data_IF_651895269444
#
_entry.id   IF_651895269444
#
_cell.length_a   1.000
_cell.length_b   1.000
_cell.length_c   1.000
_cell.angle_alpha   90.00
_cell.angle_beta   90.00
_cell.angle_gamma   90.00
#
_symmetry.space_group_name_H-M   'P 1'
#
loop_
_entity.id
_entity.type
_entity.pdbx_description
1 polymer ?
#
# COMPACT_ATOMS: atom_id res chain seq x y z
N UNK A 1 50.10 -42.37 46.40
CA UNK A 1 48.88 -43.31 45.42
C UNK A 1 48.00 -42.55 45.76
N UNK A 2 47.28 -42.48 45.04
CA UNK A 2 45.80 -42.32 44.48
C UNK A 2 45.52 -40.60 43.85
N UNK A 3 46.09 -40.37 43.14
CA UNK A 3 45.26 -38.74 41.99
C UNK A 3 45.13 -39.66 41.13
N UNK A 4 43.56 -39.97 40.64
CA UNK A 4 42.86 -40.07 39.63
C UNK A 4 41.52 -40.57 39.49
N UNK A 5 41.01 -39.81 38.93
CA UNK A 5 39.55 -40.19 38.29
C UNK A 5 38.40 -39.18 38.70
N UNK A 6 38.68 -37.96 37.83
CA UNK A 6 37.78 -37.04 38.26
C UNK A 6 37.89 -36.28 36.58
N UNK A 7 37.23 -37.03 35.78
CA UNK A 7 37.46 -35.93 34.21
C UNK A 7 37.10 -37.22 33.24
N UNK A 8 35.65 -37.28 33.57
CA UNK A 8 34.94 -37.93 32.43
C UNK A 8 33.67 -37.94 32.55
N UNK A 9 32.66 -36.84 33.14
CA UNK A 9 31.66 -36.41 33.34
C UNK A 9 31.09 -35.03 32.72
N UNK A 10 31.48 -34.48 32.42
CA UNK A 10 31.52 -32.98 31.00
C UNK A 10 30.98 -32.60 30.00
N UNK A 11 31.35 -33.75 29.31
CA UNK A 11 30.83 -33.64 27.41
C UNK A 11 29.47 -34.06 27.19
N UNK A 12 28.70 -34.68 27.77
CA UNK A 12 27.10 -34.87 27.13
C UNK A 12 26.45 -34.36 27.53
N UNK A 13 25.94 -33.05 27.59
CA UNK A 13 24.86 -32.59 27.69
C UNK A 13 24.93 -31.45 27.05
N UNK A 14 25.87 -30.52 25.81
CA UNK A 14 25.37 -30.23 24.95
C UNK A 14 25.32 -30.77 23.40
N UNK A 15 24.66 -31.48 23.54
CA UNK A 15 24.47 -32.42 22.46
C UNK A 15 22.79 -31.95 22.21
N UNK A 16 21.92 -31.53 22.76
CA UNK A 16 20.06 -31.81 22.86
C UNK A 16 19.45 -30.15 22.91
N UNK A 17 19.91 -29.27 22.04
CA UNK A 17 19.69 -27.66 22.20
C UNK A 17 19.71 -27.43 20.79
N UNK A 18 20.18 -28.51 19.83
CA UNK A 18 19.74 -28.20 18.09
C UNK A 18 18.60 -28.82 17.72
N UNK A 19 17.36 -28.28 18.37
CA UNK A 19 16.03 -28.84 18.45
C UNK A 19 15.44 -27.91 17.52
N UNK A 20 14.65 -27.58 16.16
CA UNK A 20 13.64 -27.09 15.71
C UNK A 20 13.80 -25.58 15.78
N UNK A 21 15.00 -25.07 14.92
CA UNK A 21 14.47 -23.95 14.06
C UNK A 21 13.84 -24.84 12.21
N UNK A 22 12.94 -25.33 12.64
CA UNK A 22 12.14 -25.58 11.28
C UNK A 22 11.53 -24.42 11.00
N UNK A 23 12.39 -24.39 9.40
CA UNK A 23 11.91 -22.78 8.42
C UNK A 23 10.28 -23.27 8.58
N UNK A 24 9.50 -22.23 8.76
CA UNK A 24 7.89 -22.22 8.61
C UNK A 24 7.92 -22.03 7.42
N UNK A 25 7.62 -23.03 7.02
CA UNK A 25 7.07 -22.99 5.33
C UNK A 25 5.93 -21.92 5.25
N UNK A 26 5.81 -20.85 4.00
CA UNK A 26 5.46 -19.58 4.07
C UNK A 26 3.68 -20.10 3.42
N UNK A 27 2.90 -19.42 3.87
CA UNK A 27 1.48 -19.82 3.75
C UNK A 27 1.40 -20.23 2.19
N UNK A 28 1.61 -19.21 1.30
CA UNK A 28 1.26 -19.50 -0.06
C UNK A 28 3.25 -19.41 -0.78
N UNK A 29 3.50 -20.48 -0.73
CA UNK A 29 4.75 -20.68 -1.44
C UNK A 29 5.25 -20.15 -2.43
N UNK A 30 6.29 -19.13 -3.08
CA UNK A 30 6.23 -18.77 -4.22
C UNK A 30 6.75 -19.71 -5.42
N UNK A 31 6.48 -19.39 -6.20
CA UNK A 31 6.19 -19.68 -7.80
C UNK A 31 7.42 -18.85 -8.54
N UNK A 32 8.42 -20.86 -9.10
CA UNK A 32 9.53 -20.00 -9.77
C UNK A 32 9.37 -19.11 -11.07
N UNK A 33 9.80 -18.27 -11.03
CA UNK A 33 9.37 -17.20 -12.74
C UNK A 33 10.13 -18.48 -13.97
N UNK A 34 8.81 -18.31 -14.76
CA UNK A 34 9.18 -19.13 -16.15
C UNK A 34 9.86 -18.20 -17.20
N UNK A 35 10.27 -18.76 -18.20
CA UNK A 35 10.71 -17.90 -19.66
C UNK A 35 9.26 -16.93 -19.75
N UNK A 36 8.95 -15.96 -20.23
CA UNK A 36 8.02 -15.58 -20.98
C UNK A 36 8.34 -15.50 -22.50
N UNK A 37 7.21 -15.44 -23.34
CA UNK A 37 7.53 -14.71 -24.84
C UNK A 37 6.68 -13.24 -24.32
N UNK A 38 8.27 -12.48 -24.39
CA UNK A 38 7.80 -11.00 -23.70
C UNK A 38 7.26 -10.33 -25.13
N UNK A 39 5.96 -9.68 -25.06
CA UNK A 39 5.68 -8.69 -26.13
C UNK A 39 5.65 -7.37 -25.97
N UNK A 40 6.05 -6.77 -24.62
CA UNK A 40 6.51 -6.15 -24.27
C UNK A 40 8.17 -5.32 -24.31
N UNK A 41 8.38 -4.63 -24.79
CA UNK A 41 10.00 -4.10 -24.11
C UNK A 41 9.93 -3.44 -23.19
N UNK A 42 10.51 -3.13 -22.00
CA UNK A 42 10.63 -2.44 -20.85
C UNK A 42 12.06 -2.10 -21.28
N UNK A 43 12.73 -0.86 -21.04
CA UNK A 43 14.00 0.02 -21.35
C UNK A 43 13.67 1.05 -19.72
N UNK A 44 14.68 1.35 -19.51
CA UNK A 44 14.96 2.17 -18.03
C UNK A 44 14.89 3.48 -18.74
N UNK A 45 14.46 4.47 -18.31
CA UNK A 45 14.74 5.30 -18.88
C UNK A 45 15.88 6.46 -18.07
N UNK A 46 15.61 6.62 -16.86
CA UNK A 46 16.66 7.18 -15.94
C UNK A 46 16.63 6.54 -15.09
N UNK A 47 17.90 6.42 -13.73
CA UNK A 47 17.13 5.35 -12.51
C UNK A 47 18.28 6.19 -11.52
N UNK A 48 17.76 6.76 -10.35
CA UNK A 48 17.73 7.60 -8.93
C UNK A 48 18.12 6.92 -7.83
N UNK A 49 18.84 7.28 -6.86
CA UNK A 49 18.83 6.58 -5.40
C UNK A 49 17.98 7.48 -4.70
N UNK A 50 16.89 7.32 -3.66
CA UNK A 50 16.22 7.65 -2.27
C UNK A 50 16.66 7.13 -1.28
N UNK A 51 17.63 7.99 -0.69
CA UNK A 51 18.48 8.08 0.81
C UNK A 51 18.68 6.38 0.64
N UNK A 52 18.29 5.79 2.07
CA UNK A 52 18.47 4.39 2.29
C UNK A 52 17.60 3.17 2.18
N UNK A 53 16.63 3.68 1.17
CA UNK A 53 15.11 3.14 1.17
C UNK A 53 14.18 3.01 1.98
N UNK A 54 13.20 2.01 1.54
CA UNK A 54 12.37 1.37 2.90
C UNK A 54 12.59 0.54 3.74
N UNK A 55 14.13 0.13 3.54
CA UNK A 55 14.45 -0.98 4.09
C UNK A 55 13.83 -2.36 4.38
N UNK A 56 13.21 -2.88 5.30
CA UNK A 56 12.49 -4.47 5.36
C UNK A 56 11.36 -4.28 5.29
N UNK A 57 10.56 -2.87 4.38
CA UNK A 57 9.70 -3.15 3.58
C UNK A 57 8.35 -3.01 5.10
N UNK A 58 9.08 -2.52 6.13
CA UNK A 58 7.97 -2.26 7.49
C UNK A 58 7.18 -1.24 7.36
N UNK A 59 6.77 0.18 6.39
CA UNK A 59 6.16 0.94 6.06
C UNK A 59 6.13 1.24 4.72
N UNK A 60 4.28 1.50 4.44
CA UNK A 60 3.96 1.98 2.76
C UNK A 60 4.43 3.05 2.00
N UNK A 61 5.85 3.14 2.69
CA UNK A 61 6.31 4.60 2.04
C UNK A 61 5.78 5.25 0.13
N UNK A 62 4.98 4.98 -0.04
CA UNK A 62 4.81 5.00 -1.69
C UNK A 62 5.00 6.08 -1.53
N UNK A 63 5.58 6.55 -2.98
CA UNK A 63 6.12 7.76 -3.63
C UNK A 63 4.88 8.59 -4.55
N UNK A 64 4.77 10.20 -4.37
CA UNK A 64 3.82 10.53 -5.26
C UNK A 64 3.75 11.04 -6.84
N UNK A 65 3.09 10.86 -7.18
CA UNK A 65 3.23 12.07 -9.10
C UNK A 65 2.52 13.35 -8.79
N UNK A 66 2.81 14.41 -9.41
CA UNK A 66 2.61 15.46 -9.47
C UNK A 66 3.00 16.31 -10.84
N UNK A 67 1.88 15.80 -11.69
CA UNK A 67 2.23 16.74 -13.34
C UNK A 67 3.85 16.03 -13.56
N UNK A 68 4.73 16.65 -13.59
CA UNK A 68 6.03 16.72 -13.96
C UNK A 68 7.16 16.33 -13.04
N UNK A 69 6.25 16.44 -11.73
CA UNK A 69 7.12 16.16 -10.65
C UNK A 69 6.85 14.35 -9.83
N UNK A 70 8.00 13.96 -9.46
CA UNK A 70 7.80 12.65 -8.71
C UNK A 70 8.59 13.19 -7.26
N UNK A 71 7.99 12.62 -6.07
CA UNK A 71 7.62 12.54 -4.69
C UNK A 71 8.20 11.53 -3.85
N UNK A 72 9.63 11.18 -3.66
CA UNK A 72 9.72 9.76 -2.81
C UNK A 72 10.62 10.44 -1.38
N UNK A 73 10.19 9.03 -0.31
CA UNK A 73 10.64 9.87 0.55
C UNK A 73 11.49 8.34 0.97
N UNK A 74 12.46 8.16 1.96
CA UNK A 74 13.53 6.81 2.27
C UNK A 74 12.98 7.07 4.05
N UNK A 75 13.27 5.84 4.62
CA UNK A 75 12.38 5.59 5.94
C UNK A 75 13.05 6.22 7.37
N UNK A 76 13.98 6.89 7.20
CA UNK A 76 15.03 7.77 7.81
C UNK A 76 14.70 9.41 8.04
N UNK A 77 14.14 9.81 7.04
CA UNK A 77 13.46 11.28 6.71
C UNK A 77 14.15 12.10 5.64
N UNK A 78 14.27 11.80 4.90
CA UNK A 78 14.87 11.99 3.21
C UNK A 78 13.72 12.20 2.70
N UNK A 79 13.34 12.80 2.02
CA UNK A 79 12.64 13.43 0.96
C UNK A 79 12.82 14.61 -0.33
N UNK A 80 12.40 13.83 -1.34
CA UNK A 80 12.98 14.07 -2.79
C UNK A 80 12.00 14.41 -3.74
N UNK A 81 12.18 15.70 -4.29
CA UNK A 81 11.26 15.69 -5.70
C UNK A 81 12.58 15.01 -6.80
N UNK A 82 12.04 14.66 -7.59
CA UNK A 82 12.59 14.45 -9.33
C UNK A 82 11.92 14.62 -10.38
N UNK A 83 12.67 15.43 -11.11
CA UNK A 83 11.75 15.52 -12.61
C UNK A 83 11.29 14.28 -13.45
N UNK A 84 9.87 14.15 -13.56
CA UNK A 84 9.60 12.48 -14.67
C UNK A 84 10.70 12.55 -15.97
N UNK A 85 10.67 13.24 -16.12
CA UNK A 85 11.18 13.62 -17.82
C UNK A 85 12.86 12.71 -17.97
N UNK A 86 13.91 12.39 -16.71
CA UNK A 86 14.79 12.50 -16.66
C UNK A 86 15.38 12.29 -15.03
N UNK A 87 15.03 11.90 -14.09
CA UNK A 87 15.33 11.93 -12.77
C UNK A 87 16.09 13.13 -12.12
N UNK A 88 16.38 14.29 -12.69
CA UNK A 88 16.90 15.41 -12.17
C UNK A 88 16.36 15.61 -10.88
N UNK A 89 17.12 15.58 -9.29
CA UNK A 89 16.62 16.41 -8.53
C UNK A 89 16.22 17.83 -8.66
N UNK A 90 15.17 17.98 -7.93
CA UNK A 90 14.31 19.25 -7.98
C UNK A 90 15.13 19.90 -6.84
N UNK A 91 15.00 18.92 -5.50
CA UNK A 91 15.01 19.57 -4.02
C UNK A 91 15.28 18.16 -3.20
N UNK A 92 15.96 18.45 -2.07
CA UNK A 92 15.74 17.86 -1.49
C UNK A 92 16.21 18.12 0.16
N UNK A 93 14.54 17.34 0.86
CA UNK A 93 14.78 17.80 2.39
C UNK A 93 15.47 16.76 3.50
N UNK A 94 16.03 16.80 4.54
CA UNK A 94 16.04 16.11 5.53
C UNK A 94 14.63 16.10 6.77
N UNK A 95 14.23 15.30 7.22
CA UNK A 95 13.38 15.55 8.42
C UNK A 95 14.03 15.22 9.96
N UNK A 96 13.51 15.53 10.99
CA UNK A 96 14.33 15.33 12.24
C UNK A 96 13.33 13.94 12.34
N UNK A 97 12.93 13.01 11.42
CA UNK A 97 11.95 12.01 12.15
C UNK A 97 11.23 11.00 10.56
N UNK A 98 11.92 9.76 11.22
CA UNK A 98 11.38 8.70 10.31
C UNK A 98 10.21 8.60 9.51
N UNK A 99 9.99 8.80 8.49
CA UNK A 99 8.67 8.88 7.27
C UNK A 99 7.97 7.12 7.85
N UNK A 100 6.98 7.42 8.06
CA UNK A 100 5.69 5.89 7.76
C UNK A 100 4.91 5.55 6.72
N UNK A 101 4.28 6.75 5.96
CA UNK A 101 3.04 6.92 5.50
C UNK A 101 3.57 6.76 3.84
N UNK A 102 2.93 6.33 3.27
CA UNK A 102 2.88 6.95 1.92
C UNK A 102 2.89 8.39 1.47
N UNK A 103 3.06 9.08 0.52
CA UNK A 103 3.46 10.68 0.07
C UNK A 103 1.98 10.81 -0.61
N UNK A 104 1.53 11.77 -0.50
CA UNK A 104 0.32 12.76 -1.22
C UNK A 104 0.62 14.31 -1.43
N UNK A 105 0.21 14.10 -2.54
CA UNK A 105 0.62 15.49 -3.99
C UNK A 105 -0.22 15.64 -4.06
N UNK A 106 -1.24 16.70 -3.82
CA UNK A 106 -2.39 17.40 -4.25
C UNK A 106 -1.96 19.59 -3.97
N UNK A 107 -2.47 19.63 -5.49
CA UNK A 107 -2.40 21.21 -6.13
C UNK A 107 -0.79 21.49 -5.82
N UNK A 108 -0.41 22.53 -4.93
CA UNK A 108 0.98 22.92 -4.42
C UNK A 108 1.43 22.04 -3.37
N UNK A 109 1.12 21.80 -2.81
CA UNK A 109 0.92 20.57 -1.49
C UNK A 109 1.53 19.44 -1.24
N UNK A 110 2.40 18.68 -0.66
CA UNK A 110 2.78 17.47 -0.36
C UNK A 110 2.85 17.14 0.67
N UNK A 111 2.33 15.90 1.14
CA UNK A 111 1.39 16.04 2.53
C UNK A 111 2.51 14.66 2.74
N UNK A 112 2.73 13.97 4.04
CA UNK A 112 3.14 13.03 4.62
C UNK A 112 3.27 12.73 6.00
N UNK A 113 3.45 11.59 6.78
CA UNK A 113 3.14 11.65 8.29
C UNK A 113 4.16 10.42 8.90
N UNK A 114 4.70 10.59 10.12
CA UNK A 114 5.18 9.88 10.77
C UNK A 114 5.60 9.01 11.74
N UNK A 115 6.06 8.08 12.13
CA UNK A 115 5.95 7.70 13.03
C UNK A 115 5.54 7.74 14.19
N UNK A 116 5.97 9.07 15.17
CA UNK A 116 5.82 9.54 15.76
C UNK A 116 4.42 10.33 15.89
N UNK A 117 3.52 10.26 14.93
CA UNK A 117 2.27 10.52 14.40
C UNK A 117 2.16 12.44 14.32
N UNK A 118 3.60 12.84 13.54
CA UNK A 118 3.52 14.25 12.95
C UNK A 118 3.00 14.31 11.63
N UNK A 119 2.70 14.70 11.33
CA UNK A 119 1.70 15.01 9.61
C UNK A 119 2.84 16.41 9.46
N UNK A 120 3.11 16.19 7.93
CA UNK A 120 3.89 17.58 7.67
C UNK A 120 3.32 17.98 6.47
N UNK A 121 3.38 18.93 5.89
CA UNK A 121 3.03 19.85 4.55
C UNK A 121 4.11 20.61 4.00
N UNK A 122 4.51 19.92 3.09
CA UNK A 122 5.69 20.76 1.95
C UNK A 122 4.91 21.27 1.01
N UNK A 123 6.18 22.10 0.60
CA UNK A 123 5.45 23.26 -0.76
C UNK A 123 6.44 22.11 -1.82
N UNK A 124 5.51 22.11 -2.72
CA UNK A 124 6.06 20.69 -4.07
C UNK A 124 7.03 21.38 -5.12
N UNK A 125 7.17 22.85 -4.60
CA UNK A 125 7.93 23.78 -5.56
C UNK A 125 9.27 23.70 -4.89
N UNK A 126 9.53 23.93 -3.94
CA UNK A 126 10.34 24.49 -2.99
C UNK A 126 11.56 23.42 -2.03
N UNK A 127 10.24 22.62 -1.83
CA UNK A 127 10.41 21.28 -0.46
C UNK A 127 10.68 22.06 0.86
N UNK A 128 10.22 23.47 1.38
CA UNK A 128 10.12 24.12 2.16
C UNK A 128 8.66 23.42 3.13
N UNK A 129 9.38 23.36 4.28
CA UNK A 129 8.15 22.82 5.13
C UNK A 129 7.60 24.00 5.70
N UNK A 130 5.93 23.97 5.11
CA UNK A 130 4.71 24.77 5.49
C UNK A 130 4.48 25.02 7.13
N UNK A 131 3.73 23.19 7.09
CA UNK A 131 3.31 23.31 8.68
C UNK A 131 3.52 22.06 9.23
N UNK A 132 3.74 21.67 10.42
CA UNK A 132 3.91 19.97 10.82
C UNK A 132 2.51 20.00 12.15
N UNK A 133 1.77 18.95 12.20
CA UNK A 133 0.61 18.86 13.44
C UNK A 133 0.67 17.60 13.53
N UNK A 134 0.61 17.38 15.00
CA UNK A 134 0.78 15.72 15.73
C UNK A 134 -0.62 15.46 16.02
N UNK A 135 -0.65 14.31 15.68
CA UNK A 135 -2.21 13.25 15.82
C UNK A 135 -2.20 12.20 16.72
N UNK A 136 -3.01 11.73 17.20
CA UNK A 136 -2.98 11.04 18.53
C UNK A 136 -1.88 9.81 18.15
N UNK A 137 -2.00 9.37 16.97
CA UNK A 137 -1.35 7.62 17.58
C UNK A 137 -0.04 8.00 15.70
N UNK A 138 0.54 7.05 15.37
CA UNK A 138 1.30 6.84 14.62
C UNK A 138 0.20 6.65 13.19
N UNK A 139 1.10 6.94 11.77
CA UNK A 139 0.31 7.19 10.60
C UNK A 139 0.85 5.93 9.34
N UNK A 140 0.09 5.54 8.99
CA UNK A 140 0.75 4.13 8.07
C UNK A 140 -0.02 4.49 6.68
N UNK A 141 -1.15 5.22 6.82
CA UNK A 141 -1.87 5.76 5.42
C UNK A 141 -1.78 6.55 4.81
N UNK A 142 -1.63 6.98 3.68
CA UNK A 142 -1.07 8.14 2.99
C UNK A 142 -2.11 9.35 3.53
N UNK A 143 -2.10 10.33 3.83
CA UNK A 143 -2.99 11.38 4.06
C UNK A 143 -3.59 11.89 2.82
N UNK A 144 -5.04 11.85 2.75
CA UNK A 144 -5.71 12.25 1.55
C UNK A 144 -6.38 13.68 2.03
N UNK A 145 -6.39 14.51 0.98
CA UNK A 145 -7.01 15.60 0.74
C UNK A 145 -8.39 15.89 0.29
N UNK A 146 -9.09 16.53 0.72
CA UNK A 146 -10.36 17.62 -0.35
C UNK A 146 -9.75 19.22 -0.79
N UNK A 147 -10.61 20.01 -1.22
CA UNK A 147 -10.26 21.34 -1.34
C UNK A 147 -9.98 21.80 0.10
N UNK A 148 -10.27 21.36 1.70
CA UNK A 148 -9.87 22.42 2.35
C UNK A 148 -9.58 21.73 3.32
N UNK A 149 -9.18 20.19 3.44
CA UNK A 149 -9.15 19.07 4.40
C UNK A 149 -7.93 18.33 4.27
N UNK A 150 -7.11 18.15 5.03
CA UNK A 150 -6.16 17.17 5.39
C UNK A 150 -6.79 15.68 6.07
N UNK A 151 -7.22 14.96 5.53
CA UNK A 151 -7.65 13.96 6.15
C UNK A 151 -6.66 12.72 6.63
N UNK A 152 -6.27 12.11 7.90
CA UNK A 152 -5.38 11.70 8.58
C UNK A 152 -6.01 10.39 9.31
N UNK A 153 -5.51 9.37 8.97
CA UNK A 153 -6.12 7.73 9.25
C UNK A 153 -4.69 7.26 10.18
N UNK A 154 -4.92 7.14 11.38
CA UNK A 154 -3.76 6.60 12.32
C UNK A 154 -4.31 5.15 12.83
N UNK A 155 -3.06 4.54 13.06
CA UNK A 155 -3.32 2.96 13.15
C UNK A 155 -4.24 2.77 14.26
N UNK A 156 -4.74 3.62 15.70
CA UNK A 156 -5.17 3.54 16.67
C UNK A 156 -6.76 3.74 15.71
N UNK A 157 -7.46 3.86 14.71
CA UNK A 157 -8.52 3.66 14.60
C UNK A 157 -8.95 5.59 14.63
N UNK A 158 -8.32 6.26 15.03
CA UNK A 158 -8.40 7.82 14.67
C UNK A 158 -8.22 8.37 13.33
N UNK A 159 -9.21 8.94 13.05
CA UNK A 159 -9.71 10.08 11.77
C UNK A 159 -9.27 11.30 12.45
N UNK A 160 -8.15 11.81 12.09
CA UNK A 160 -8.17 13.01 12.48
C UNK A 160 -8.35 14.30 11.43
N UNK A 161 -9.52 15.34 10.94
CA UNK A 161 -9.28 16.56 9.77
C UNK A 161 -8.16 17.70 10.07
N UNK A 162 -7.57 17.77 9.61
CA UNK A 162 -6.70 18.83 9.81
C UNK A 162 -7.02 20.00 8.50
N UNK A 163 -6.91 21.24 8.97
CA UNK A 163 -6.80 22.29 7.91
C UNK A 163 -5.73 22.30 7.03
N UNK A 164 -5.92 22.22 5.41
CA UNK A 164 -4.98 21.98 4.63
C UNK A 164 -3.97 23.55 4.85
N UNK A 165 -4.58 24.56 4.94
CA UNK A 165 -3.48 25.82 4.88
C UNK A 165 -2.66 25.76 5.69
N UNK A 166 -3.26 25.57 7.22
CA UNK A 166 -2.69 25.89 8.44
C UNK A 166 -2.52 24.90 9.47
N UNK A 167 -2.38 23.11 8.95
CA UNK A 167 -2.61 22.32 9.85
C UNK A 167 -3.28 21.84 10.89
N UNK A 168 -4.00 23.08 11.28
CA UNK A 168 -5.14 22.64 12.31
C UNK A 168 -6.49 21.77 12.56
N UNK A 169 -6.50 21.43 13.74
CA UNK A 169 -6.88 20.28 13.83
C UNK A 169 -8.46 21.22 13.62
N UNK A 170 -9.35 20.44 12.90
CA UNK A 170 -10.57 20.58 13.03
C UNK A 170 -11.92 19.65 13.58
N UNK A 171 -11.71 18.73 13.32
CA UNK A 171 -12.25 17.22 14.03
C UNK A 171 -11.55 15.88 14.39
N UNK A 172 -11.86 14.77 14.86
CA UNK A 172 -11.60 13.74 15.68
C UNK A 172 -12.62 13.06 15.41
N UNK A 173 -12.52 11.75 14.83
CA UNK A 173 -13.56 10.51 14.68
C UNK A 173 -12.05 9.39 15.19
N UNK A 174 -13.66 8.31 16.23
CA UNK A 174 -12.61 7.32 16.53
C UNK A 174 -13.20 6.31 16.54
N UNK A 175 -13.00 5.44 15.63
CA UNK A 175 -13.82 4.33 15.62
C UNK A 175 -13.31 2.76 17.11
N UNK A 176 -14.17 2.30 17.04
CA UNK A 176 -13.82 1.26 18.07
C UNK A 176 -13.44 -0.43 17.42
N UNK A 177 -11.96 -0.29 17.52
CA UNK A 177 -11.01 -1.65 17.02
C UNK A 177 -10.88 -2.81 17.90
N UNK A 178 -10.76 -4.12 17.11
CA UNK A 178 -10.63 -5.31 18.00
C UNK A 178 -9.22 -4.69 18.80
N UNK A 179 -8.91 -5.62 20.15
CA UNK A 179 -7.61 -6.07 20.45
C UNK A 179 -6.21 -6.33 19.98
N UNK A 180 -6.50 -7.41 18.52
CA UNK A 180 -5.33 -7.35 17.36
C UNK A 180 -6.08 -7.01 16.20
N UNK A 181 -4.86 -6.30 15.61
CA UNK A 181 -5.27 -5.55 14.15
C UNK A 181 -4.04 -6.37 13.29
N UNK A 182 -4.17 -6.19 11.96
CA UNK A 182 -2.81 -6.52 10.91
C UNK A 182 -2.08 -5.06 11.01
N UNK A 183 -2.72 -3.93 11.83
CA UNK A 183 -1.39 -2.95 11.66
C UNK A 183 -1.43 -2.32 10.04
N UNK A 184 -2.50 -1.91 9.63
CA UNK A 184 -2.36 -1.67 8.10
C UNK A 184 -2.56 -0.33 8.25
N UNK A 185 -2.18 -0.19 6.43
CA UNK A 185 -2.19 1.32 6.35
C UNK A 185 -3.71 2.02 5.60
N UNK A 186 -4.78 1.79 6.25
CA UNK A 186 -6.21 1.53 6.02
C UNK A 186 -6.04 3.10 5.25
N UNK A 187 -6.07 3.41 4.01
CA UNK A 187 -6.09 5.01 3.33
C UNK A 187 -7.16 5.23 3.50
N UNK A 188 -7.95 5.96 3.68
CA UNK A 188 -9.43 6.66 3.32
C UNK A 188 -9.47 7.28 2.20
N UNK A 189 -10.36 7.52 0.85
CA UNK A 189 -11.55 7.80 0.06
C UNK A 189 -11.61 9.21 0.42
N UNK A 190 -11.71 10.63 0.27
CA UNK A 190 -12.03 11.51 0.80
C UNK A 190 -12.49 12.02 -0.27
N UNK A 191 -13.59 12.82 -0.53
CA UNK A 191 -14.70 13.53 -1.30
C UNK A 191 -14.52 14.89 -0.18
N UNK A 192 -15.50 16.00 -1.07
CA UNK A 192 -15.78 17.30 -0.28
C UNK A 192 -16.58 17.15 0.90
N UNK A 193 -17.16 16.15 0.68
CA UNK A 193 -18.70 16.35 1.56
C UNK A 193 -18.07 15.28 2.49
N UNK A 194 -17.64 14.38 2.01
CA UNK A 194 -17.57 12.58 3.07
C UNK A 194 -16.30 12.04 2.78
N UNK A 195 -15.77 11.15 4.10
CA UNK A 195 -14.57 10.70 3.94
C UNK A 195 -15.07 8.89 3.90
N UNK A 196 -14.82 8.45 3.31
CA UNK A 196 -15.47 7.07 3.16
C UNK A 196 -13.53 6.30 3.67
N UNK A 197 -13.94 5.50 5.02
CA UNK A 197 -12.85 4.80 5.73
C UNK A 197 -12.86 3.67 6.28
N UNK A 198 -11.90 2.72 5.76
CA UNK A 198 -12.39 1.41 6.06
C UNK A 198 -11.60 0.95 7.41
N UNK A 199 -11.37 0.33 8.39
CA UNK A 199 -10.83 0.18 9.17
C UNK A 199 -10.41 -2.11 9.72
N UNK A 200 -9.76 -2.10 10.87
CA UNK A 200 -9.88 -3.50 11.00
C UNK A 200 -10.70 -4.31 11.75
N UNK A 201 -11.58 -3.39 11.67
CA UNK A 201 -13.09 -4.69 12.41
C UNK A 201 -13.92 -4.66 11.23
N UNK A 202 -13.05 -4.60 10.06
CA UNK A 202 -13.91 -5.07 8.80
C UNK A 202 -15.26 -3.89 8.32
N UNK A 203 -15.41 -3.20 9.22
CA UNK A 203 -16.18 -1.88 8.86
C UNK A 203 -16.00 -0.78 8.14
N UNK A 204 -16.92 -0.32 6.85
CA UNK A 204 -16.52 0.80 6.23
C UNK A 204 -17.36 2.29 7.03
N UNK A 205 -16.80 3.46 7.59
CA UNK A 205 -17.51 4.24 8.26
C UNK A 205 -17.64 4.98 6.99
N UNK A 206 -18.61 6.19 6.98
CA UNK A 206 -18.75 7.21 5.83
C UNK A 206 -18.95 8.29 7.07
N UNK A 207 -18.26 9.36 7.18
CA UNK A 207 -18.05 10.53 7.88
C UNK A 207 -18.17 11.41 6.78
N UNK A 208 -18.92 12.68 7.39
CA UNK A 208 -19.50 14.12 7.05
C UNK A 208 -18.15 14.75 7.77
N UNK A 209 -17.39 15.18 6.46
CA UNK A 209 -16.38 16.19 6.52
C UNK A 209 -16.44 17.73 7.35
N UNK A 210 -17.59 18.01 7.74
CA UNK A 210 -17.97 19.14 7.77
C UNK A 210 -17.66 19.48 9.42
N UNK A 211 -18.94 17.88 10.13
CA UNK A 211 -18.84 17.54 11.39
C UNK A 211 -17.80 16.70 11.80
N UNK A 212 -17.09 15.81 11.19
CA UNK A 212 -16.06 14.83 11.94
C UNK A 212 -17.57 13.49 12.58
N UNK A 213 -18.59 13.74 12.39
CA UNK A 213 -19.44 12.89 12.34
C UNK A 213 -20.16 11.62 11.30
N UNK A 214 -20.13 10.37 11.95
CA UNK A 214 -20.20 9.44 11.48
C UNK A 214 -21.48 9.57 10.59
N UNK A 215 -21.94 9.36 9.03
CA UNK A 215 -23.49 9.14 8.92
C UNK A 215 -23.92 8.19 8.85
N UNK A 216 -23.25 6.84 8.82
CA UNK A 216 -23.57 5.66 8.88
C UNK A 216 -22.09 4.62 8.41
N UNK A 217 -22.28 3.27 8.43
CA UNK A 217 -21.49 2.03 8.69
C UNK A 217 -22.00 1.02 7.83
N UNK A 218 -21.00 0.20 7.24
CA UNK A 218 -21.45 -1.45 6.66
C UNK A 218 -20.33 -1.91 7.03
N UNK A 219 -20.94 -3.30 7.14
CA UNK A 219 -19.78 -4.21 7.53
C UNK A 219 -19.73 -4.89 5.89
N UNK A 220 -18.16 -5.09 5.75
CA UNK A 220 -17.74 -5.41 4.45
C UNK A 220 -17.33 -7.01 4.79
N UNK A 221 -16.13 -7.37 5.87
CA UNK A 221 -16.28 -8.66 6.35
C UNK A 221 -16.33 -8.98 7.97
N UNK A 222 -16.93 -9.63 8.31
CA UNK A 222 -17.02 -10.73 9.49
C UNK A 222 -15.95 -11.58 9.82
N UNK A 223 -15.44 -10.80 11.18
CA UNK A 223 -14.39 -11.81 12.07
C UNK A 223 -15.02 -13.26 12.08
N UNK A 224 -14.92 -14.29 11.66
CA UNK A 224 -15.46 -15.37 12.02
C UNK A 224 -13.89 -16.41 11.71
N UNK A 225 -13.97 -17.43 12.66
CA UNK A 225 -12.97 -18.58 13.12
C UNK A 225 -12.93 -19.23 14.69
N UNK A 226 -12.33 -20.06 15.15
CA UNK A 226 -11.90 -20.21 15.95
C UNK A 226 -10.96 -19.78 16.95
N UNK A 227 -9.83 -18.98 16.04
CA UNK A 227 -8.63 -18.33 16.55
C UNK A 227 -8.79 -17.18 16.70
N UNK A 228 -7.93 -16.09 17.52
CA UNK A 228 -7.61 -14.49 17.06
C UNK A 228 -6.94 -14.47 15.70
N UNK A 229 -6.25 -15.05 15.33
CA UNK A 229 -5.61 -14.88 13.97
C UNK A 229 -6.27 -15.43 12.67
N UNK A 230 -6.99 -16.08 12.77
CA UNK A 230 -8.42 -16.79 12.13
C UNK A 230 -9.86 -15.17 11.87
N UNK A 231 -9.63 -14.83 13.06
CA UNK A 231 -10.59 -14.06 13.05
C UNK A 231 -9.95 -11.80 12.71
N UNK A 232 -8.74 -12.04 12.96
CA UNK A 232 -8.36 -11.09 11.89
C UNK A 232 -9.15 -10.45 10.84
N UNK A 233 -9.82 -9.25 10.51
CA UNK A 233 -10.57 -8.55 9.20
C UNK A 233 -9.89 -7.28 9.25
N UNK A 234 -9.60 -6.99 7.75
CA UNK A 234 -9.05 -5.67 7.94
C UNK A 234 -9.64 -4.82 6.40
N UNK A 235 -9.94 -4.07 6.53
CA UNK A 235 -10.23 -2.89 5.02
C UNK A 235 -8.89 -1.95 4.67
N UNK A 236 -7.73 -2.53 4.47
CA UNK A 236 -6.60 -1.73 4.57
C UNK A 236 -6.36 -1.00 3.30
N UNK A 237 -7.03 -1.81 1.85
CA UNK A 237 -6.95 -1.13 1.10
C UNK A 237 -7.88 0.22 0.79
N UNK A 238 -7.32 1.00 -0.13
CA UNK A 238 -8.30 2.10 -0.37
C UNK A 238 -9.24 2.13 -1.47
N UNK A 239 -10.47 2.48 -0.63
CA UNK A 239 -11.97 2.48 -1.23
C UNK A 239 -12.06 2.80 -2.81
N UNK A 240 -12.28 2.38 -3.87
CA UNK A 240 -12.34 3.26 -5.22
C UNK A 240 -13.49 3.60 -5.06
N UNK A 241 -13.62 4.87 -5.50
CA UNK A 241 -14.95 5.33 -5.57
C UNK A 241 -15.01 5.93 -7.60
N UNK A 242 -16.15 5.74 -7.81
CA UNK A 242 -16.30 6.28 -9.56
C UNK A 242 -17.01 7.67 -9.46
N UNK A 243 -16.93 8.20 -10.71
CA UNK A 243 -17.56 9.65 -10.52
C UNK A 243 -19.41 9.20 -10.84
N UNK A 244 -19.60 8.06 -10.94
CA UNK A 244 -21.21 7.42 -11.00
C UNK A 244 -21.90 7.18 -9.91
N UNK A 245 -20.83 7.21 -8.54
CA UNK A 245 -21.44 6.94 -6.82
C UNK A 245 -20.93 5.84 -6.86
N UNK A 246 -20.37 4.87 -7.68
CA UNK A 246 -19.93 3.35 -7.56
C UNK A 246 -18.77 3.28 -6.61
N UNK A 247 -18.59 2.66 -5.12
CA UNK A 247 -17.74 2.46 -4.51
C UNK A 247 -16.94 0.86 -3.90
N UNK A 248 -15.81 0.74 -4.91
CA UNK A 248 -15.41 -0.72 -4.81
C UNK A 248 -14.77 -1.08 -3.05
N UNK A 249 -14.25 -1.74 -2.29
CA UNK A 249 -13.99 -2.26 -1.53
C UNK A 249 -13.83 -3.44 -0.72
N UNK A 250 -12.32 -4.04 -1.19
CA UNK A 250 -11.89 -4.92 -0.47
C UNK A 250 -11.43 -4.92 0.70
N UNK A 251 -11.38 -6.48 1.44
CA UNK A 251 -11.02 -6.87 2.52
C UNK A 251 -10.28 -7.99 2.74
N UNK A 252 -9.07 -8.30 3.65
CA UNK A 252 -8.49 -9.19 4.43
C UNK A 252 -9.53 -10.14 5.01
N UNK A 253 -9.41 -11.03 4.85
CA UNK A 253 -10.48 -12.21 5.34
C UNK A 253 -12.11 -12.03 5.19
N UNK A 254 -12.09 -11.35 4.03
CA UNK A 254 -13.49 -10.92 3.41
C UNK A 254 -13.75 -11.48 2.40
N UNK A 255 -13.77 -9.96 1.70
CA UNK A 255 -15.03 -9.92 0.22
C UNK A 255 -14.32 -8.58 -0.39
N UNK A 256 -14.68 -8.62 -2.03
CA UNK A 256 -14.93 -7.84 -2.52
C UNK A 256 -16.49 -7.46 -3.20
N UNK A 257 -16.38 -6.24 -2.84
CA UNK A 257 -17.52 -5.57 -2.56
C UNK A 257 -17.69 -4.21 -3.09
N UNK A 258 -19.09 -4.21 -3.83
CA UNK A 258 -19.43 -2.69 -5.04
C UNK A 258 -20.39 -2.43 -4.01
N UNK A 259 -20.78 -0.72 -3.67
CA UNK A 259 -21.57 -0.10 -2.78
C UNK A 259 -22.22 1.07 -4.03
N UNK A 260 -23.26 1.13 -3.17
CA UNK A 260 -24.01 2.46 -3.69
C UNK A 260 -23.31 3.37 -2.80
N UNK A 261 -22.52 4.22 -3.29
CA UNK A 261 -21.82 5.35 -2.03
C UNK A 261 -22.51 6.10 -1.88
N UNK A 262 -23.39 6.45 -2.00
CA UNK A 262 -25.00 7.24 -1.73
C UNK A 262 -25.62 6.82 -0.76
N UNK A 263 -26.20 5.50 -0.99
CA UNK A 263 -27.17 4.58 -0.39
C UNK A 263 -26.70 3.80 0.59
N UNK A 264 -25.15 3.65 0.40
CA UNK A 264 -24.83 2.64 1.21
C UNK A 264 -25.36 0.98 0.49
N UNK A 265 -26.14 1.05 -0.41
CA UNK A 265 -26.67 -0.28 -0.88
C UNK A 265 -25.54 -1.24 -1.79
N UNK A 266 -25.66 -2.40 -1.28
CA UNK A 266 -24.79 -3.52 -1.91
C UNK A 266 -25.26 -3.73 -3.44
N UNK A 267 -24.41 -3.64 -4.22
CA UNK A 267 -24.71 -3.85 -5.84
C UNK A 267 -24.06 -5.32 -6.38
N UNK A 268 -23.15 -5.57 -5.92
CA UNK A 268 -22.64 -7.26 -5.53
C UNK A 268 -21.68 -7.36 -4.67
N UNK A 269 -21.42 -8.37 -4.43
CA UNK A 269 -20.28 -8.94 -3.75
C UNK A 269 -19.75 -10.74 -4.06
N UNK A 270 -18.43 -10.40 -4.04
CA UNK A 270 -17.68 -11.62 -4.05
C UNK A 270 -16.53 -12.31 -3.05
N UNK A 271 -16.45 -13.64 -2.73
CA UNK A 271 -15.53 -13.94 -1.78
C UNK A 271 -13.99 -13.61 -2.49
N UNK A 272 -13.54 -12.88 -1.60
CA UNK A 272 -11.69 -12.43 -1.72
C UNK A 272 -10.99 -11.96 -0.83
N UNK A 273 -9.84 -12.24 -0.13
CA UNK A 273 -9.18 -11.64 0.71
C UNK A 273 -8.22 -10.95 -0.38
N UNK A 274 -8.41 -9.67 0.38
CA UNK A 274 -7.28 -9.04 -0.06
C UNK A 274 -7.19 -7.73 0.49
N UNK A 275 -6.24 -7.14 1.26
CA UNK A 275 -5.37 -6.00 2.12
C UNK A 275 -4.94 -4.43 0.84
N UNK A 276 -4.97 -5.30 -0.70
CA UNK A 276 -4.35 -3.81 -1.42
C UNK A 276 -5.47 -3.31 -2.14
N UNK A 277 -5.45 -2.01 -2.55
CA UNK A 277 -5.94 -1.00 -3.04
C UNK A 277 -5.91 -1.94 -4.86
N UNK A 278 -7.59 -1.76 -5.06
CA UNK A 278 -7.51 -2.36 -6.47
C UNK A 278 -7.70 -1.01 -7.40
N UNK A 279 -7.43 -1.52 -8.78
CA UNK A 279 -7.12 -0.64 -9.78
C UNK A 279 -8.44 -0.49 -10.75
N UNK A 280 -9.62 0.54 -11.11
CA UNK A 280 -10.53 0.30 -11.44
C UNK A 280 -10.10 0.99 -13.21
N UNK A 281 -10.32 0.02 -14.12
CA UNK A 281 -9.82 1.26 -15.99
C UNK A 281 -10.85 0.43 -16.39
N UNK A 282 -11.70 1.75 -17.03
CA UNK A 282 -13.09 1.50 -17.63
C UNK A 282 -14.16 0.84 -17.05
N UNK A 283 -14.92 -0.29 -17.22
CA UNK A 283 -15.56 -1.29 -16.65
C UNK A 283 -15.11 -2.32 -16.19
N UNK A 284 -13.98 -2.82 -15.93
CA UNK A 284 -12.91 -3.35 -15.85
C UNK A 284 -12.00 -3.22 -14.15
N UNK A 285 -12.42 -3.97 -12.62
CA UNK A 285 -11.93 -3.85 -11.38
C UNK A 285 -10.58 -4.98 -11.98
N UNK A 286 -9.14 -4.49 -11.37
CA UNK A 286 -8.10 -5.71 -11.18
C UNK A 286 -7.89 -5.77 -10.01
N UNK A 287 -7.22 -6.39 -9.22
CA UNK A 287 -7.14 -7.14 -8.13
C UNK A 287 -6.39 -7.37 -7.64
N UNK A 288 -5.59 -7.90 -6.66
CA UNK A 288 -4.32 -8.52 -6.10
C UNK A 288 -4.86 -8.92 -5.14
N UNK A 289 -5.07 -10.80 -5.03
CA UNK A 289 -5.38 -10.85 -3.67
C UNK A 289 -4.01 -11.75 -2.66
N UNK A 290 -4.33 -12.17 -1.34
CA UNK A 290 -3.47 -11.93 -0.45
C UNK A 290 -2.27 -13.40 -1.02
N UNK A 291 -2.54 -14.39 -1.82
CA UNK A 291 -1.97 -15.23 -2.45
C UNK A 291 -1.11 -14.63 -3.58
N UNK A 292 -1.14 -13.29 -4.09
CA UNK A 292 -0.84 -12.67 -5.34
C UNK A 292 -0.94 -13.47 -6.24
N UNK A 293 -2.33 -13.74 -6.48
CA UNK A 293 -3.28 -13.44 -7.86
C UNK A 293 -3.91 -12.38 -7.86
N UNK A 294 -3.48 -12.18 -9.65
CA UNK A 294 -3.78 -10.71 -10.00
C UNK A 294 -4.97 -11.20 -10.46
N UNK A 295 -6.38 -11.08 -10.54
CA UNK A 295 -7.76 -11.10 -10.81
C UNK A 295 -8.63 -10.10 -11.99
N UNK A 296 -9.07 -9.82 -12.89
CA UNK A 296 -10.03 -9.34 -13.29
C UNK A 296 -11.31 -9.15 -13.18
N UNK A 297 -12.44 -8.37 -12.51
CA UNK A 297 -13.78 -8.45 -12.64
C UNK A 297 -14.23 -7.44 -13.56
N UNK A 298 -15.62 -8.34 -14.06
CA UNK A 298 -16.65 -7.00 -14.59
C UNK A 298 -17.25 -6.46 -13.81
N UNK A 299 -16.71 -4.80 -13.49
CA UNK A 299 -16.88 -3.82 -12.36
C UNK A 299 -18.19 -3.68 -12.03
N UNK A 300 -19.54 -4.17 -13.36
CA UNK A 300 -20.37 -3.52 -13.25
C UNK A 300 -21.41 -4.94 -12.19
N UNK A 301 -20.74 -6.35 -12.41
CA UNK A 301 -21.82 -6.86 -11.74
C UNK A 301 -20.69 -8.03 -10.90
N UNK A 302 -19.65 -7.80 -10.98
CA UNK A 302 -18.50 -8.35 -10.25
C UNK A 302 -18.00 -9.73 -10.27
N UNK A 303 -18.28 -10.46 -11.67
CA UNK A 303 -18.01 -11.46 -12.71
C UNK A 303 -16.47 -11.61 -12.91
N UNK A 304 -16.01 -12.58 -12.80
CA UNK A 304 -14.57 -13.06 -13.04
C UNK A 304 -14.41 -12.85 -14.47
N UNK A 305 -13.42 -12.20 -15.30
CA UNK A 305 -13.15 -12.11 -16.58
C UNK A 305 -12.25 -12.97 -16.76
N UNK A 306 -11.01 -12.96 -15.99
CA UNK A 306 -9.75 -13.70 -16.01
C UNK A 306 -9.34 -14.05 -14.71
N UNK A 307 -8.15 -14.94 -14.57
CA UNK A 307 -7.25 -14.94 -13.15
C UNK A 307 -5.74 -14.91 -13.27
N UNK A 308 -4.84 -14.85 -13.13
CA UNK A 308 -3.49 -15.29 -13.47
C UNK A 308 -2.66 -14.94 -12.11
N UNK A 309 -2.31 -16.25 -11.80
CA UNK A 309 -1.76 -17.53 -11.20
C UNK A 309 -0.17 -17.57 -11.27
N UNK A 310 0.67 -17.10 -12.36
CA UNK A 310 2.28 -17.48 -12.58
C UNK A 310 2.58 -16.97 -11.35
N UNK A 311 2.13 -15.63 -10.82
CA UNK A 311 2.95 -14.74 -9.94
C UNK A 311 2.52 -15.35 -8.38
N UNK A 312 1.74 -16.53 -7.92
CA UNK A 312 1.47 -17.00 -6.80
C UNK A 312 2.60 -16.56 -6.15
N UNK A 313 2.04 -16.54 -4.58
CA UNK A 313 2.90 -16.02 -3.71
C UNK A 313 4.13 -15.52 -3.42
N UNK A 314 4.04 -14.67 -4.47
CA UNK A 314 5.14 -14.08 -4.60
C UNK A 314 5.24 -12.51 -4.22
N UNK A 315 4.50 -12.16 -2.92
CA UNK A 315 3.62 -10.74 -2.08
C UNK A 315 4.12 -9.30 -3.61
N UNK A 316 3.05 -10.01 -4.12
CA UNK A 316 3.06 -8.99 -5.08
C UNK A 316 2.13 -7.75 -4.48
N UNK A 317 2.66 -6.01 -4.95
CA UNK A 317 2.01 -5.10 -4.45
C UNK A 317 0.80 -4.72 -4.96
N UNK A 318 -0.10 -3.69 -5.00
CA UNK A 318 -1.11 -3.10 -5.05
C UNK A 318 -0.98 -2.74 -7.20
N UNK A 319 -1.67 -3.12 -7.88
CA UNK A 319 -1.55 -2.86 -9.23
C UNK A 319 -1.66 -1.46 -9.44
N UNK A 320 -1.09 -1.42 -10.59
CA UNK A 320 -0.85 0.06 -11.72
C UNK A 320 -1.35 -0.49 -12.92
N UNK A 321 -1.47 0.82 -13.43
CA UNK A 321 -2.11 0.50 -15.04
C UNK A 321 -1.35 1.78 -16.00
N UNK A 322 -0.70 1.22 -16.86
CA UNK A 322 -0.03 1.83 -17.81
C UNK A 322 0.02 1.27 -19.67
N UNK A 323 -0.39 2.22 -20.42
CA UNK A 323 -0.82 1.60 -21.46
C UNK A 323 -1.06 0.31 -21.88
N UNK A 324 -2.15 0.22 -21.38
CA UNK A 324 -3.17 -1.23 -21.67
C UNK A 324 -2.67 -2.31 -20.67
N UNK A 325 -1.40 -2.41 -19.76
CA UNK A 325 -0.82 -3.32 -19.33
C UNK A 325 -1.05 -3.29 -17.47
N UNK A 326 -1.89 -4.43 -16.67
CA UNK A 326 -1.62 -4.18 -15.27
C UNK A 326 -0.27 -4.17 -15.14
N UNK A 327 0.59 -3.06 -13.99
CA UNK A 327 1.89 -3.62 -13.69
C UNK A 327 1.90 -3.43 -11.68
N UNK A 328 2.68 -4.92 -11.92
CA UNK A 328 2.57 -5.01 -10.00
C UNK A 328 4.52 -5.18 -9.52
N UNK A 329 4.51 -4.84 -8.58
CA UNK A 329 5.96 -4.98 -8.07
C UNK A 329 6.33 -6.77 -6.97
N UNK A 330 7.10 -6.94 -6.99
CA UNK A 330 7.17 -8.53 -6.69
C UNK A 330 8.27 -8.09 -4.72
N UNK A 331 8.09 -9.26 -4.21
CA UNK A 331 9.23 -9.24 -3.11
C UNK A 331 11.02 -9.64 -3.77
N UNK A 332 11.21 -10.51 -4.76
CA UNK A 332 12.03 -10.41 -5.62
C UNK A 332 12.80 -9.01 -6.09
N UNK A 333 12.15 -8.15 -6.13
CA UNK A 333 12.24 -6.64 -6.88
C UNK A 333 11.73 -6.65 -8.71
N UNK A 334 11.08 -7.59 -8.91
CA UNK A 334 11.14 -6.90 -10.62
C UNK A 334 9.19 -6.46 -10.44
N UNK A 335 9.25 -5.93 -11.09
CA UNK A 335 8.39 -5.02 -11.82
C UNK A 335 7.61 -6.12 -12.95
N UNK A 336 6.66 -7.00 -12.82
CA UNK A 336 5.44 -7.51 -13.85
C UNK A 336 4.50 -6.92 -14.62
N UNK A 337 4.54 -7.16 -16.08
CA UNK A 337 3.79 -6.02 -16.70
C UNK A 337 2.72 -7.38 -17.63
N UNK A 338 1.16 -7.50 -17.06
CA UNK A 338 0.66 -7.91 -17.71
C UNK A 338 -0.67 -7.51 -18.33
N UNK A 339 -0.91 -8.01 -19.85
CA UNK A 339 -2.22 -7.47 -20.70
C UNK A 339 -3.26 -7.74 -19.85
N UNK A 340 -3.74 -6.67 -19.89
CA UNK A 340 -5.15 -5.80 -19.02
C UNK A 340 -6.57 -6.69 -19.69
N UNK A 341 -6.40 -7.24 -21.03
CA UNK A 341 -7.45 -7.91 -21.24
C UNK A 341 -7.46 -9.50 -21.07
N UNK A 342 -6.47 -9.95 -20.98
CA UNK A 342 -6.33 -11.35 -20.83
C UNK A 342 -5.28 -11.89 -19.66
N UNK A 343 -4.85 -11.13 -18.91
CA UNK A 343 -4.22 -11.63 -18.10
C UNK A 343 -2.76 -12.16 -18.29
N UNK A 344 -2.48 -12.30 -19.53
CA UNK A 344 -1.05 -12.60 -19.71
C UNK A 344 0.06 -11.72 -19.54
N UNK A 345 0.91 -12.48 -18.92
CA UNK A 345 2.44 -12.01 -18.29
C UNK A 345 3.42 -11.48 -20.06
N UNK A 346 3.43 -10.29 -19.98
CA UNK A 346 3.92 -9.95 -21.57
C UNK A 346 5.56 -9.45 -21.13
N UNK A 347 6.09 -8.60 -20.06
CA UNK A 347 7.13 -7.83 -20.21
C UNK A 347 7.49 -8.35 -18.76
N UNK A 348 8.83 -8.27 -18.25
CA UNK A 348 9.28 -8.08 -16.82
C UNK A 348 10.08 -7.24 -16.93
N UNK A 349 10.96 -7.06 -15.61
CA UNK A 349 12.61 -6.13 -15.56
C UNK A 349 12.43 -6.46 -13.82
N UNK A 350 13.68 -6.16 -13.61
CA UNK A 350 14.47 -6.76 -12.45
C UNK A 350 15.04 -5.35 -12.02
N UNK A 351 14.28 -4.46 -10.68
CA UNK A 351 14.96 -2.95 -10.33
C UNK A 351 16.33 -3.51 -9.30
N UNK A 352 16.05 -4.04 -8.30
CA UNK A 352 16.68 -4.80 -7.42
C UNK A 352 16.55 -5.86 -6.56
N UNK A 353 17.47 -6.27 -5.99
CA UNK A 353 17.18 -8.02 -5.36
C UNK A 353 16.38 -7.38 -3.83
N UNK A 354 16.19 -6.19 -3.53
CA UNK A 354 15.79 -5.90 -2.62
C UNK A 354 14.39 -5.86 -1.94
N UNK A 355 13.88 -6.44 -3.08
CA UNK A 355 12.49 -6.59 -3.26
C UNK A 355 11.86 -5.12 -3.36
N UNK A 356 10.21 -5.27 -4.28
CA UNK A 356 9.20 -4.13 -4.37
C UNK A 356 8.43 -3.81 -2.93
N UNK A 357 8.01 -3.50 -2.47
CA UNK A 357 6.45 -3.31 -1.48
C UNK A 357 5.85 -2.46 -1.78
N UNK A 358 5.90 -1.66 -2.12
CA UNK A 358 5.05 -0.33 -2.87
C UNK A 358 4.56 0.09 -3.89
N UNK A 359 3.24 -0.11 -4.28
CA UNK A 359 2.73 -0.20 -5.76
C UNK A 359 3.78 1.03 -6.94
N UNK A 360 3.93 0.08 -7.78
CA UNK A 360 4.77 0.94 -8.67
C UNK A 360 3.48 2.29 -9.52
N UNK A 361 4.11 3.48 -9.23
CA UNK A 361 3.61 4.40 -9.75
C UNK A 361 3.37 4.62 -11.44
N UNK A 362 2.37 5.28 -11.89
CA UNK A 362 2.22 5.25 -13.56
C UNK A 362 1.44 6.84 -13.76
N UNK A 363 2.09 7.04 -15.04
CA UNK A 363 1.26 8.47 -15.67
C UNK A 363 0.31 8.30 -16.49
N UNK A 364 0.40 6.91 -16.68
CA UNK A 364 -0.52 6.26 -18.49
C UNK A 364 0.00 5.54 -19.14
N UNK A 365 1.45 6.20 -19.37
CA UNK A 365 2.49 5.80 -19.89
C UNK A 365 3.70 5.13 -19.85
N UNK A 366 4.33 5.29 -18.76
CA UNK A 366 5.59 5.19 -17.73
C UNK A 366 5.14 4.78 -16.47
N UNK A 367 6.11 3.94 -16.00
CA UNK A 367 6.53 3.39 -14.70
C UNK A 367 7.37 3.93 -13.99
N UNK A 368 6.46 4.34 -12.89
CA UNK A 368 8.05 4.22 -11.91
C UNK A 368 7.94 4.00 -10.81
N UNK A 369 9.12 2.69 -10.34
CA UNK A 369 9.64 1.96 -8.90
C UNK A 369 10.26 2.15 -8.60
N UNK A 370 10.13 1.69 -7.44
CA UNK A 370 10.85 1.92 -6.32
C UNK A 370 10.94 0.70 -5.55
N UNK A 371 12.45 0.72 -5.22
CA UNK A 371 12.29 -0.90 -4.74
C UNK A 371 12.76 -0.30 -3.51
N UNK A 372 13.65 -1.43 -2.82
CA UNK A 372 13.29 -1.19 -0.98
C UNK A 372 14.35 -0.52 -0.34
N UNK A 373 15.62 -1.19 -1.25
CA UNK A 373 17.04 -0.08 -0.89
C UNK A 373 16.99 0.81 -1.26
N UNK A 374 16.18 1.93 -1.94
CA UNK A 374 15.72 3.02 -2.51
C UNK A 374 16.40 3.18 -4.22
N UNK A 375 16.63 2.20 -4.79
CA UNK A 375 16.86 2.14 -6.24
C UNK A 375 15.03 2.66 -6.53
N UNK A 376 15.00 3.82 -7.44
CA UNK A 376 14.16 4.46 -8.21
C UNK A 376 14.53 4.14 -9.65
N UNK A 377 13.41 3.89 -10.48
CA UNK A 377 13.55 4.03 -11.71
C UNK A 377 12.60 4.36 -12.30
N UNK A 378 12.68 4.81 -13.26
CA UNK A 378 11.58 5.07 -14.85
C UNK A 378 11.67 4.60 -16.15
N UNK A 379 10.54 3.55 -16.20
CA UNK A 379 10.55 2.44 -16.86
C UNK A 379 9.36 2.88 -18.10
N UNK A 380 10.28 2.93 -19.60
CA UNK A 380 9.82 3.01 -20.86
C UNK A 380 8.56 2.12 -21.26
N UNK A 381 7.38 2.17 -21.64
CA UNK A 381 6.87 0.58 -21.91
C UNK A 381 6.91 0.48 -23.29
N UNK A 382 7.23 -0.16 -24.31
CA UNK A 382 7.59 -0.01 -25.92
C UNK A 382 6.49 -1.45 -25.82
N UNK A 383 5.81 -1.77 -27.40
CA UNK A 383 4.97 -2.89 -27.70
C UNK A 383 6.05 -3.35 -28.49
#
# INVERSE_FOLDING_TARGET
MKTLNVIAASVTLSALLAGCAGDVEPQYPPKELTDISASTRVETRWSEGVGDGLGEATYPIEPALAGTRLFAADKDGLVEAFKTSNGDTLWEIELDTPVSSGLTAVDDDLYLATRNGRVIAIDQATGDVQWRTRVPSEVLAAPQANTQQLIVQAVDGTITALDRASGQQQWVFSANLPALTLRSAGTPTVIDQVTFAGFSNGRLSIIDNRSGQQISERTIAVATGMNEIDRLVDIAGQPVLTPDGRLYVTSYNGRLVALNAQSGQTLWSTELSSYLTPVLVGDTLYVVDEASRLIAFDATNGNELWRMEDLYGRSLTAPGFADGRIVVGDAEGYVHFIDANNGRLVGRTRIDKSGISVRPLTDGKRVYALANDGSLEALDINP
#
